data_IF_422093628832
#
_entry.id   IF_422093628832
#
_cell.length_a   1.000
_cell.length_b   1.000
_cell.length_c   1.000
_cell.angle_alpha   90.00
_cell.angle_beta   90.00
_cell.angle_gamma   90.00
#
_symmetry.space_group_name_H-M   'P 1'
#
loop_
_entity.id
_entity.type
_entity.pdbx_description
1 polymer ?
#
# COMPACT_ATOMS: atom_id res chain seq x y z
N UNK A 1 40.03 6.84 0.45
CA UNK A 1 38.80 7.44 0.25
C UNK A 1 37.96 6.18 0.54
N UNK A 2 37.75 5.00 0.00
CA UNK A 2 36.37 3.95 0.21
C UNK A 2 35.66 3.74 1.58
N UNK A 3 36.57 3.84 2.48
CA UNK A 3 36.17 3.87 3.95
C UNK A 3 35.34 4.89 4.32
N UNK A 4 35.64 6.19 4.10
CA UNK A 4 34.78 7.77 4.46
C UNK A 4 33.47 7.58 3.52
N UNK A 5 33.77 7.08 2.07
CA UNK A 5 32.23 6.96 1.50
C UNK A 5 31.52 6.28 1.92
N UNK A 6 31.65 4.91 2.59
CA UNK A 6 30.91 4.12 3.24
C UNK A 6 30.43 4.45 4.77
N UNK A 7 31.28 5.02 5.53
CA UNK A 7 30.50 5.75 6.60
C UNK A 7 29.39 6.93 6.30
N UNK A 8 29.83 7.87 5.37
CA UNK A 8 29.09 8.39 4.82
C UNK A 8 27.76 8.03 4.60
N UNK A 9 27.83 6.78 3.68
CA UNK A 9 26.27 6.41 3.04
C UNK A 9 25.31 5.82 4.01
N UNK A 10 26.01 5.35 5.13
CA UNK A 10 25.48 4.47 6.55
C UNK A 10 24.85 5.61 7.02
N UNK A 11 25.92 6.50 7.54
CA UNK A 11 25.31 8.03 8.31
C UNK A 11 24.23 8.32 7.71
N UNK A 12 23.26 8.89 6.23
CA UNK A 12 22.75 8.95 5.13
C UNK A 12 21.09 8.17 5.69
N UNK A 13 21.53 6.64 5.37
CA UNK A 13 20.64 5.84 5.36
C UNK A 13 20.08 6.13 7.04
N UNK A 14 20.43 5.93 7.82
CA UNK A 14 19.84 6.66 9.37
C UNK A 14 19.25 7.02 9.43
N UNK A 15 19.45 8.41 8.67
CA UNK A 15 18.55 9.72 8.99
C UNK A 15 16.83 9.29 8.11
N UNK A 16 17.29 8.54 6.78
CA UNK A 16 15.85 8.55 6.46
C UNK A 16 14.77 7.51 7.17
N UNK A 17 15.38 6.63 8.25
CA UNK A 17 14.30 6.09 8.92
C UNK A 17 13.45 7.21 10.07
N UNK A 18 13.44 8.25 10.14
CA UNK A 18 13.34 9.01 11.08
C UNK A 18 11.80 8.87 10.92
N UNK A 19 10.78 8.43 9.98
CA UNK A 19 9.77 8.60 9.82
C UNK A 19 8.20 7.85 10.79
N UNK A 20 9.42 7.22 11.60
CA UNK A 20 8.58 6.06 12.66
C UNK A 20 7.86 7.08 13.44
N UNK A 21 6.86 7.45 14.27
CA UNK A 21 6.33 8.29 15.13
C UNK A 21 5.44 7.57 15.74
N UNK A 22 5.49 7.39 16.70
CA UNK A 22 3.95 7.13 17.37
C UNK A 22 2.96 7.56 17.89
N UNK A 23 1.67 7.47 17.30
CA UNK A 23 0.80 8.60 17.20
C UNK A 23 0.49 7.80 18.23
N UNK A 24 -0.63 8.69 19.06
CA UNK A 24 -2.08 8.53 20.35
C UNK A 24 -2.57 7.68 19.43
N UNK A 25 -3.32 6.58 20.00
CA UNK A 25 -4.69 5.93 19.11
C UNK A 25 -5.63 6.97 18.75
N UNK A 26 -6.08 8.23 19.27
CA UNK A 26 -7.26 8.77 18.29
C UNK A 26 -6.58 9.82 17.26
N UNK A 27 -5.30 9.93 17.43
CA UNK A 27 -4.40 10.51 16.34
C UNK A 27 -4.58 9.84 15.13
N UNK A 28 -4.99 8.58 15.15
CA UNK A 28 -5.11 7.96 13.59
C UNK A 28 -7.05 8.20 13.61
N UNK A 29 -7.66 8.46 14.49
CA UNK A 29 -8.98 8.76 13.72
C UNK A 29 -9.59 9.58 12.81
N UNK A 30 -8.94 10.80 12.16
CA UNK A 30 -8.93 11.34 10.73
C UNK A 30 -8.69 10.30 9.88
N UNK A 31 -8.56 9.41 9.91
CA UNK A 31 -7.75 8.05 8.72
C UNK A 31 -8.75 7.04 8.43
N UNK A 32 -9.77 6.89 9.48
CA UNK A 32 -11.24 6.20 10.00
C UNK A 32 -12.56 6.74 9.29
N UNK A 33 -12.05 8.38 8.55
CA UNK A 33 -12.95 9.42 8.08
C UNK A 33 -13.51 8.14 7.10
N UNK A 34 -14.95 8.08 7.03
CA UNK A 34 -16.07 7.10 5.99
C UNK A 34 -15.10 7.78 4.88
N UNK A 35 -15.01 9.05 4.77
CA UNK A 35 -14.75 9.83 2.82
C UNK A 35 -13.09 8.71 2.92
N UNK A 36 -12.35 8.43 3.48
CA UNK A 36 -10.67 7.78 3.45
C UNK A 36 -10.98 6.63 3.22
N UNK A 37 -11.76 5.57 3.29
CA UNK A 37 -12.36 4.45 3.08
C UNK A 37 -12.41 3.66 2.45
N UNK A 38 -11.46 2.99 1.38
CA UNK A 38 -11.46 3.15 0.22
C UNK A 38 -12.37 1.89 -0.31
N UNK A 39 -13.39 1.19 0.42
CA UNK A 39 -14.55 0.75 -0.08
C UNK A 39 -15.58 1.14 0.37
N UNK A 40 -15.61 2.54 0.35
CA UNK A 40 -16.97 3.49 1.17
C UNK A 40 -18.02 3.16 -0.43
N UNK A 41 -17.95 3.10 -1.40
CA UNK A 41 -18.59 2.97 -2.38
C UNK A 41 -18.64 1.58 -3.50
N UNK A 42 -19.76 1.16 -3.16
CA UNK A 42 -19.68 0.07 -3.66
C UNK A 42 -19.83 -0.35 -5.36
N UNK A 43 -20.11 0.76 -5.71
CA UNK A 43 -19.95 1.05 -7.20
C UNK A 43 -18.66 1.14 -7.77
N UNK A 44 -18.10 1.89 -6.83
CA UNK A 44 -16.91 2.67 -7.24
C UNK A 44 -15.37 1.44 -7.20
N UNK A 45 -15.74 0.66 -6.22
CA UNK A 45 -15.18 -0.88 -5.78
C UNK A 45 -15.12 -1.83 -7.24
N UNK A 46 -16.51 -2.51 -7.29
CA UNK A 46 -16.89 -2.86 -8.59
C UNK A 46 -16.29 -2.00 -9.53
N UNK A 47 -16.28 -1.30 -9.96
CA UNK A 47 -15.65 -0.88 -11.38
C UNK A 47 -14.08 -0.55 -11.49
N UNK A 48 -13.35 -0.66 -10.51
CA UNK A 48 -12.40 -0.55 -9.63
C UNK A 48 -11.37 -2.31 -10.18
N UNK A 49 -12.52 -3.21 -9.26
CA UNK A 49 -12.26 -4.29 -10.19
C UNK A 49 -12.39 -4.86 -11.42
N UNK A 50 -13.47 -4.54 -12.12
CA UNK A 50 -13.41 -4.78 -13.23
C UNK A 50 -12.49 -3.96 -14.05
N UNK A 51 -11.66 -2.76 -14.07
CA UNK A 51 -10.81 -2.44 -14.60
C UNK A 51 -9.19 -3.06 -14.66
N UNK A 52 -9.42 -3.88 -13.61
CA UNK A 52 -8.23 -4.01 -12.96
C UNK A 52 -8.89 -5.79 -13.36
N UNK A 53 -9.07 -6.52 -13.51
CA UNK A 53 -9.19 -7.64 -14.06
C UNK A 53 -8.95 -7.69 -15.47
N UNK A 54 -9.54 -6.49 -16.43
CA UNK A 54 -9.45 -6.03 -17.80
C UNK A 54 -8.16 -6.10 -17.93
N UNK A 55 -7.20 -5.46 -17.00
CA UNK A 55 -5.40 -4.83 -16.86
C UNK A 55 -4.87 -6.04 -16.55
N UNK A 56 -5.05 -6.54 -15.88
CA UNK A 56 -3.60 -6.83 -14.36
C UNK A 56 -4.60 -8.36 -13.89
N UNK A 57 -5.54 -8.57 -14.41
CA UNK A 57 -6.23 -10.30 -13.97
C UNK A 57 -4.79 -10.88 -13.65
N UNK A 58 -3.92 -11.46 -14.74
CA UNK A 58 -3.10 -12.12 -14.89
C UNK A 58 -2.24 -12.36 -13.46
N UNK A 59 -2.09 -11.24 -12.94
CA UNK A 59 -1.71 -11.28 -11.33
C UNK A 59 -2.59 -11.67 -9.98
N UNK A 60 -3.80 -12.25 -10.69
CA UNK A 60 -5.05 -12.14 -9.14
C UNK A 60 -5.79 -10.81 -9.02
N UNK A 61 -7.33 -11.37 -8.47
CA UNK A 61 -8.23 -9.66 -8.54
C UNK A 61 -9.34 -10.07 -7.21
N UNK A 62 -9.92 -9.96 -6.66
CA UNK A 62 -10.56 -9.51 -5.61
C UNK A 62 -11.73 -10.74 -5.57
N UNK A 63 -12.11 -11.31 -6.73
CA UNK A 63 -13.38 -12.15 -7.25
C UNK A 63 -13.49 -13.55 -6.25
N UNK A 64 -14.12 -13.86 -5.58
CA UNK A 64 -14.40 -15.20 -4.73
C UNK A 64 -13.94 -16.54 -5.43
N UNK A 65 -12.69 -16.32 -5.16
CA UNK A 65 -11.60 -17.33 -5.48
C UNK A 65 -10.48 -17.06 -5.52
N UNK A 66 -9.62 -16.73 -5.04
CA UNK A 66 -8.33 -16.01 -5.40
C UNK A 66 -7.70 -17.00 -6.55
N UNK A 67 -7.09 -16.24 -7.62
CA UNK A 67 -6.51 -17.08 -8.46
C UNK A 67 -5.34 -16.42 -9.77
N UNK A 68 -5.04 -15.65 -9.69
CA UNK A 68 -4.01 -15.21 -10.77
C UNK A 68 -3.22 -16.59 -11.66
N UNK A 69 -4.32 -17.04 -12.69
CA UNK A 69 -4.05 -17.86 -13.54
C UNK A 69 -5.14 -18.56 -14.19
N UNK A 70 -6.16 -18.25 -13.33
CA UNK A 70 -7.24 -18.26 -14.37
C UNK A 70 -7.97 -19.47 -14.97
N UNK A 71 -7.99 -20.07 -14.09
CA UNK A 71 -8.55 -21.87 -13.63
C UNK A 71 -9.13 -21.45 -11.98
N UNK A 72 -11.02 -21.44 -12.39
CA UNK A 72 -11.81 -21.48 -11.28
C UNK A 72 -11.49 -22.46 -10.43
#
# INVERSE_FOLDING_TARGET
MVNKLILIFLTISSIMLTGCTSVKPWERDILADYTMRSDRDPLENMLAEHMWFSREAASGGMSIGGGGCGCN
#
